data_IF_397303851303
#
_entry.id   IF_397303851303
#
_cell.length_a   1.000
_cell.length_b   1.000
_cell.length_c   1.000
_cell.angle_alpha   90.00
_cell.angle_beta   90.00
_cell.angle_gamma   90.00
#
_symmetry.space_group_name_H-M   'P 1'
#
loop_
_entity.id
_entity.type
_entity.pdbx_description
1 polymer ?
#
# COMPACT_ATOMS: atom_id res chain seq x y z
N UNK A 1 -11.95 -37.73 -11.42
CA UNK A 1 -12.68 -37.89 -9.68
C UNK A 1 -11.93 -37.80 -9.03
N UNK A 2 -11.62 -36.74 -7.78
CA UNK A 2 -12.94 -35.65 -7.16
C UNK A 2 -12.02 -34.77 -6.96
N UNK A 3 -12.65 -33.19 -7.00
CA UNK A 3 -12.14 -32.20 -6.19
C UNK A 3 -13.00 -32.08 -5.47
N UNK A 4 -11.85 -31.93 -4.70
CA UNK A 4 -11.90 -31.29 -3.16
C UNK A 4 -12.26 -30.09 -3.23
N UNK A 5 -13.90 -29.98 -2.78
CA UNK A 5 -14.76 -28.35 -2.69
C UNK A 5 -14.46 -28.40 -1.01
N UNK A 6 -14.48 -27.12 -0.76
CA UNK A 6 -14.52 -26.56 1.06
C UNK A 6 -13.53 -26.49 1.42
N UNK A 7 -12.78 -25.57 1.92
CA UNK A 7 -13.55 -24.29 2.90
C UNK A 7 -13.64 -22.62 2.21
N UNK A 8 -14.52 -22.41 1.59
CA UNK A 8 -15.13 -21.20 0.97
C UNK A 8 -15.83 -19.71 2.29
N UNK A 9 -15.54 -20.39 3.64
CA UNK A 9 -15.93 -19.26 4.53
C UNK A 9 -14.44 -18.86 5.59
N UNK A 10 -14.23 -17.30 5.36
CA UNK A 10 -13.41 -16.48 6.40
C UNK A 10 -12.39 -16.31 5.54
N UNK A 11 -12.57 -15.00 5.11
CA UNK A 11 -13.39 -13.67 5.14
C UNK A 11 -13.06 -12.77 4.24
N UNK A 12 -14.74 -12.27 3.59
CA UNK A 12 -15.28 -11.33 2.80
C UNK A 12 -15.41 -10.48 3.39
N UNK A 13 -14.16 -9.16 3.49
CA UNK A 13 -14.53 -8.06 3.38
C UNK A 13 -13.04 -7.37 2.93
N UNK A 14 -12.85 -6.60 2.22
CA UNK A 14 -13.28 -5.28 1.59
C UNK A 14 -12.64 -5.30 -0.37
N UNK A 15 -13.37 -5.42 -0.92
CA UNK A 15 -13.15 -5.16 -2.47
C UNK A 15 -14.30 -4.88 -3.18
N UNK A 16 -15.01 -3.85 -3.10
CA UNK A 16 -16.15 -3.73 -3.39
C UNK A 16 -16.81 -2.36 -2.89
N UNK A 17 -16.08 -1.17 -2.49
CA UNK A 17 -16.87 0.06 -2.84
C UNK A 17 -15.59 0.98 -2.77
N UNK A 18 -15.17 1.45 -4.24
CA UNK A 18 -14.67 2.48 -5.25
C UNK A 18 -15.12 3.03 -6.05
N UNK A 19 -16.18 3.20 -6.08
CA UNK A 19 -16.94 4.11 -6.91
C UNK A 19 -17.40 5.53 -5.89
N UNK A 20 -16.28 6.33 -5.75
CA UNK A 20 -16.55 7.36 -4.74
C UNK A 20 -17.27 8.75 -5.57
N UNK A 21 -18.31 8.81 -4.90
CA UNK A 21 -19.01 10.11 -5.78
C UNK A 21 -17.72 11.07 -5.05
N UNK A 22 -17.75 12.06 -6.35
CA UNK A 22 -17.08 13.22 -6.14
C UNK A 22 -18.19 14.60 -5.21
N UNK A 23 -17.80 13.90 -3.99
CA UNK A 23 -18.27 15.33 -2.72
C UNK A 23 -16.62 16.10 -2.85
N UNK A 24 -16.81 17.31 -3.56
CA UNK A 24 -16.15 18.46 -2.84
C UNK A 24 -16.35 19.08 -1.50
N UNK A 25 -15.07 18.51 -0.75
CA UNK A 25 -14.91 18.97 0.14
C UNK A 25 -13.51 19.52 -0.36
N UNK A 26 -13.80 21.06 -0.13
CA UNK A 26 -12.85 22.06 0.14
C UNK A 26 -11.83 22.16 1.16
N UNK A 27 -11.56 21.52 1.94
CA UNK A 27 -10.44 21.43 2.94
C UNK A 27 -9.42 20.29 3.13
N UNK A 28 -8.26 20.70 2.63
CA UNK A 28 -7.07 19.73 2.90
C UNK A 28 -7.06 18.77 1.61
N UNK A 29 -7.13 18.92 0.61
CA UNK A 29 -6.98 17.46 -0.68
C UNK A 29 -5.67 16.56 -0.42
N UNK A 30 -4.55 17.72 0.21
CA UNK A 30 -2.99 17.18 0.53
C UNK A 30 -3.49 15.91 2.08
N UNK A 31 -4.40 16.09 2.62
CA UNK A 31 -4.40 15.16 4.00
C UNK A 31 -4.99 13.90 3.41
N UNK A 32 -5.82 14.16 2.27
CA UNK A 32 -6.91 12.92 2.57
C UNK A 32 -5.81 12.00 1.46
N UNK A 33 -4.82 12.77 0.73
CA UNK A 33 -3.89 12.00 -0.39
C UNK A 33 -2.86 11.22 1.00
N UNK A 34 -2.57 11.71 1.80
CA UNK A 34 -1.61 11.71 2.65
C UNK A 34 -2.12 10.49 3.33
N UNK A 35 -3.37 10.46 3.94
CA UNK A 35 -3.73 9.05 4.68
C UNK A 35 -3.86 7.89 3.39
N UNK A 36 -4.32 8.17 2.14
CA UNK A 36 -4.52 7.29 1.25
C UNK A 36 -3.31 6.52 0.52
N UNK A 37 -1.80 7.19 0.90
CA UNK A 37 -0.73 6.76 0.64
C UNK A 37 -0.21 5.95 1.54
N UNK A 38 -0.45 6.21 2.86
CA UNK A 38 -0.22 5.60 4.46
C UNK A 38 -0.94 4.03 3.95
N UNK A 39 -2.10 3.98 3.59
CA UNK A 39 -2.88 2.69 3.42
C UNK A 39 -2.28 2.36 2.18
N UNK A 40 -2.23 2.41 1.04
CA UNK A 40 -1.60 1.58 -0.09
C UNK A 40 -0.01 0.97 0.50
N UNK A 41 0.33 1.50 1.27
CA UNK A 41 1.90 1.26 1.57
C UNK A 41 1.87 0.39 2.74
N UNK A 42 0.49 0.15 3.76
CA UNK A 42 0.10 -0.93 4.74
C UNK A 42 -0.04 -1.70 4.13
N UNK A 43 -1.18 -2.11 2.96
CA UNK A 43 -1.34 -3.09 2.16
C UNK A 43 -0.39 -4.02 1.16
N UNK A 44 0.65 -2.93 1.04
CA UNK A 44 2.48 -3.62 0.85
C UNK A 44 2.62 -4.66 1.29
N UNK A 45 3.20 -3.85 2.78
CA UNK A 45 3.49 -4.40 3.75
C UNK A 45 3.30 -5.51 4.30
N UNK A 46 1.77 -5.95 4.69
CA UNK A 46 0.87 -6.62 5.04
C UNK A 46 0.74 -8.01 4.38
N UNK A 47 0.01 -7.51 2.93
CA UNK A 47 -0.11 -8.58 1.58
C UNK A 47 0.58 -8.90 0.92
N UNK A 48 1.65 -8.25 0.28
CA UNK A 48 2.89 -8.80 0.07
C UNK A 48 2.72 -10.47 -0.15
N UNK A 49 2.95 -10.96 0.94
CA UNK A 49 3.53 -12.43 1.22
C UNK A 49 2.17 -13.12 0.86
N UNK A 50 0.94 -12.65 0.17
CA UNK A 50 -0.06 -13.13 -0.36
C UNK A 50 0.23 -13.34 -1.94
N UNK A 51 0.93 -12.57 -2.66
CA UNK A 51 1.15 -12.76 -4.00
C UNK A 51 2.65 -12.98 -4.21
N UNK A 52 3.86 -12.96 -3.19
CA UNK A 52 5.00 -13.61 -3.77
C UNK A 52 5.35 -14.61 -2.14
N UNK A 53 6.05 -15.85 -3.15
CA UNK A 53 6.22 -16.83 -1.93
C UNK A 53 8.05 -17.30 -2.61
N UNK A 54 9.39 -16.75 -1.65
CA UNK A 54 10.35 -17.95 -2.25
C UNK A 54 10.57 -16.78 -3.82
N UNK A 55 10.43 -16.04 -3.89
CA UNK A 55 10.44 -15.02 -5.27
C UNK A 55 9.75 -15.55 -6.27
N UNK A 56 8.91 -16.72 -6.08
CA UNK A 56 7.46 -16.93 -6.81
C UNK A 56 6.26 -16.42 -6.91
N UNK A 57 5.70 -15.75 -8.42
CA UNK A 57 4.10 -15.29 -8.03
C UNK A 57 3.37 -16.82 -7.31
N UNK A 58 2.62 -16.67 -6.59
CA UNK A 58 1.82 -17.56 -5.96
C UNK A 58 0.33 -17.51 -6.18
N UNK A 59 0.12 -15.93 -5.68
CA UNK A 59 -0.73 -15.46 -6.60
C UNK A 59 -1.22 -14.07 -7.66
N UNK A 60 -1.30 -14.50 -8.57
CA UNK A 60 -1.26 -13.62 -9.71
C UNK A 60 -2.02 -12.02 -9.72
N UNK A 61 -3.41 -12.37 -9.02
CA UNK A 61 -4.15 -11.40 -8.96
C UNK A 61 -3.49 -10.68 -7.47
N UNK A 62 -3.27 -10.78 -6.91
CA UNK A 62 -2.63 -10.06 -5.28
C UNK A 62 -1.04 -9.66 -6.08
N UNK A 63 -0.67 -10.26 -7.06
CA UNK A 63 0.89 -9.52 -6.99
C UNK A 63 0.51 -8.44 -8.24
N UNK A 64 -0.61 -8.57 -8.97
CA UNK A 64 -0.89 -7.44 -10.24
C UNK A 64 -1.64 -6.17 -8.96
N UNK A 65 -2.40 -6.37 -7.72
CA UNK A 65 -2.96 -5.39 -6.53
C UNK A 65 -1.53 -4.64 -5.72
N UNK A 66 -0.62 -5.74 -5.74
CA UNK A 66 0.50 -4.80 -4.96
C UNK A 66 1.38 -3.78 -5.98
N UNK A 67 1.74 -4.13 -7.19
CA UNK A 67 2.05 -3.29 -7.93
C UNK A 67 1.33 -2.09 -8.37
N UNK A 68 0.05 -2.42 -8.27
CA UNK A 68 -0.98 -1.18 -8.07
C UNK A 68 -0.87 -0.28 -7.23
N UNK A 69 -1.04 -0.73 -6.40
CA UNK A 69 -0.85 0.23 -5.08
C UNK A 69 0.50 0.76 -4.79
N UNK A 70 1.70 0.01 -4.73
CA UNK A 70 2.80 0.92 -5.10
C UNK A 70 3.37 1.98 -6.11
N UNK A 71 2.00 1.90 -7.37
CA UNK A 71 2.81 2.47 -8.23
C UNK A 71 1.23 4.25 -7.88
N UNK A 72 0.20 3.42 -7.12
CA UNK A 72 -0.34 4.54 -7.01
C UNK A 72 -0.22 5.52 -6.10
N UNK A 73 0.33 4.58 -5.04
CA UNK A 73 1.38 5.62 -3.75
C UNK A 73 2.36 6.82 -4.41
N UNK A 74 3.07 6.14 -5.73
CA UNK A 74 4.11 6.96 -6.37
C UNK A 74 3.66 8.03 -6.90
N UNK A 75 1.93 7.97 -7.61
CA UNK A 75 1.78 8.99 -8.59
C UNK A 75 1.03 9.84 -7.37
N UNK A 76 0.26 9.67 -6.37
CA UNK A 76 -0.01 10.54 -5.02
C UNK A 76 0.89 11.35 -4.64
N UNK A 77 2.09 10.91 -4.31
CA UNK A 77 3.19 11.21 -3.73
C UNK A 77 3.92 12.61 -4.88
N UNK A 78 4.02 12.03 -6.22
CA UNK A 78 4.69 12.73 -6.96
C UNK A 78 3.15 14.31 -7.39
N UNK A 79 2.27 13.89 -7.65
CA UNK A 79 1.57 15.10 -7.55
C UNK A 79 1.14 15.75 -6.35
N UNK A 80 1.06 15.48 -5.27
CA UNK A 80 0.63 16.16 -3.91
C UNK A 80 1.83 17.04 -3.47
N UNK A 81 1.59 18.10 -2.87
CA UNK A 81 2.77 18.94 -2.55
C UNK A 81 3.12 18.91 -0.47
N UNK A 82 2.24 17.71 0.18
CA UNK A 82 2.55 17.58 1.10
C UNK A 82 3.52 16.81 1.86
N UNK A 83 4.57 16.93 1.11
CA UNK A 83 6.39 16.09 1.78
C UNK A 83 7.29 17.42 1.63
N UNK A 84 6.98 18.55 0.77
CA UNK A 84 7.75 19.52 0.97
C UNK A 84 9.00 18.92 0.26
N UNK A 85 10.30 19.84 0.86
CA UNK A 85 11.52 19.39 0.30
C UNK A 85 12.10 18.13 0.06
N UNK A 86 11.34 16.92 1.11
CA UNK A 86 11.27 15.75 1.39
C UNK A 86 10.73 15.15 0.12
N UNK A 87 10.02 15.19 -0.65
CA UNK A 87 9.54 14.53 -1.69
C UNK A 87 10.25 14.17 -2.92
N UNK A 88 11.09 14.53 -3.02
CA UNK A 88 12.50 13.73 -4.09
C UNK A 88 12.47 12.69 -2.95
N UNK A 89 13.32 12.65 -2.03
CA UNK A 89 13.54 11.14 -1.38
C UNK A 89 12.57 10.41 -0.94
N UNK A 90 11.38 10.76 -0.99
CA UNK A 90 10.20 9.50 -0.49
C UNK A 90 9.99 9.42 -1.80
N UNK A 91 10.21 9.70 -3.43
CA UNK A 91 10.33 9.29 -4.50
C UNK A 91 11.02 8.04 -5.04
N UNK A 92 12.43 8.65 -4.61
CA UNK A 92 13.49 7.43 -4.56
C UNK A 92 13.04 6.41 -3.90
N UNK A 93 12.59 6.45 -2.59
CA UNK A 93 12.30 4.97 -1.86
C UNK A 93 10.85 4.08 -2.97
N UNK A 94 10.02 4.72 -3.01
CA UNK A 94 9.06 4.54 -3.72
C UNK A 94 9.71 3.79 -5.12
N UNK A 95 10.62 4.51 -5.78
CA UNK A 95 10.58 4.06 -6.90
C UNK A 95 11.46 2.54 -6.96
N UNK A 96 12.55 2.75 -5.36
CA UNK A 96 13.24 1.37 -4.67
C UNK A 96 12.00 0.29 -4.25
N UNK A 97 10.90 0.82 -3.91
CA UNK A 97 10.06 -0.50 -3.35
C UNK A 97 9.10 -1.05 -4.32
N UNK A 98 9.22 -0.59 -5.91
CA UNK A 98 8.46 -0.23 -7.31
C UNK A 98 9.58 -1.92 -7.55
N UNK A 99 11.02 -1.43 -7.88
CA UNK A 99 12.15 -2.33 -8.73
C UNK A 99 11.59 -3.67 -7.35
N UNK A 100 11.73 -3.35 -6.31
CA UNK A 100 11.94 -4.72 -5.30
C UNK A 100 11.00 -5.58 -5.41
N UNK A 101 9.04 -5.31 -5.61
CA UNK A 101 8.38 -5.81 -6.21
C UNK A 101 8.75 -6.79 -7.74
N UNK A 102 9.09 -5.87 -8.58
CA UNK A 102 9.08 -5.85 -9.69
C UNK A 102 9.91 -7.41 -10.11
N UNK A 103 11.07 -7.46 -8.96
CA UNK A 103 12.23 -8.29 -8.74
C UNK A 103 11.72 -10.10 -8.06
N UNK A 104 10.58 -9.13 -7.42
CA UNK A 104 10.25 -10.10 -6.79
C UNK A 104 10.66 -10.80 -5.67
N UNK A 105 11.21 -9.78 -5.07
CA UNK A 105 11.84 -9.96 -3.65
C UNK A 105 11.19 -10.47 -2.56
N UNK A 106 11.62 -10.70 -1.27
CA UNK A 106 11.18 -11.24 -0.45
C UNK A 106 10.04 -10.43 0.65
N UNK A 107 9.20 -10.75 0.78
CA UNK A 107 8.16 -10.55 1.91
C UNK A 107 8.84 -9.39 2.82
N UNK A 108 9.64 -9.91 3.64
CA UNK A 108 10.49 -9.11 4.73
C UNK A 108 11.15 -7.94 4.02
N UNK A 109 11.63 -7.75 3.01
CA UNK A 109 12.22 -6.68 2.21
C UNK A 109 11.22 -5.75 1.69
N UNK A 110 10.33 -6.39 1.56
CA UNK A 110 8.80 -5.43 0.91
C UNK A 110 7.86 -5.16 2.21
N UNK A 111 7.83 -5.78 3.16
CA UNK A 111 7.56 -4.89 4.27
C UNK A 111 8.72 -3.70 4.75
N UNK A 112 9.77 -4.27 5.05
CA UNK A 112 10.76 -3.54 5.76
C UNK A 112 10.60 -1.93 4.88
N UNK A 113 10.74 -1.97 3.69
CA UNK A 113 10.91 -0.85 2.85
C UNK A 113 9.58 0.02 2.42
N UNK A 114 8.54 -0.44 2.84
CA UNK A 114 6.91 -0.12 2.46
C UNK A 114 6.49 0.38 3.92
N UNK A 115 6.81 0.02 5.02
CA UNK A 115 6.94 0.83 6.45
C UNK A 115 7.61 1.53 6.65
N UNK A 116 8.76 1.73 6.19
CA UNK A 116 9.92 2.95 6.36
C UNK A 116 9.71 4.05 5.56
N UNK A 117 8.75 3.82 4.40
CA UNK A 117 8.16 5.29 3.42
C UNK A 117 7.05 5.59 4.34
N UNK A 118 6.14 4.52 4.95
CA UNK A 118 5.24 4.98 5.54
C UNK A 118 5.46 6.05 6.72
N UNK A 119 6.25 4.99 7.74
CA UNK A 119 7.11 6.10 8.90
C UNK A 119 7.35 7.08 8.73
N UNK A 120 8.37 7.31 7.72
CA UNK A 120 8.59 8.64 7.24
C UNK A 120 7.89 9.77 6.99
N UNK A 121 6.72 9.68 5.95
CA UNK A 121 5.54 10.23 5.10
C UNK A 121 4.43 10.62 6.99
N UNK A 122 4.33 9.57 7.99
CA UNK A 122 3.99 9.64 8.89
C UNK A 122 4.41 10.82 9.72
N UNK A 123 5.79 10.84 9.95
CA UNK A 123 7.04 11.75 10.52
C UNK A 123 6.96 13.30 10.11
N UNK A 124 7.12 13.14 8.73
CA UNK A 124 7.22 14.75 7.91
C UNK A 124 5.59 15.41 8.01
N UNK A 125 4.83 14.37 7.68
CA UNK A 125 3.11 15.35 7.56
C UNK A 125 2.69 15.59 8.77
N UNK A 126 2.76 14.83 10.01
CA UNK A 126 2.18 14.69 10.77
C UNK A 126 1.04 14.36 11.18
N UNK A 127 0.34 13.70 10.53
CA UNK A 127 -0.77 13.10 10.13
C UNK A 127 -0.69 11.80 11.32
N UNK A 128 -1.15 11.64 12.62
CA UNK A 128 -1.89 10.87 13.51
C UNK A 128 -2.06 9.49 12.43
N UNK A 129 -1.46 8.15 12.67
CA UNK A 129 -2.02 7.06 12.49
C UNK A 129 -2.83 6.78 13.14
N UNK A 130 -4.58 6.83 12.83
CA UNK A 130 -5.65 6.67 13.76
C UNK A 130 -6.28 4.97 13.56
N UNK A 131 -5.08 4.26 13.50
CA UNK A 131 -4.87 2.69 13.64
C UNK A 131 -3.92 2.00 14.52
N UNK A 132 -3.29 2.63 15.54
CA UNK A 132 -3.11 2.04 16.90
C UNK A 132 -4.34 1.70 18.08
N UNK A 133 -4.72 0.48 18.22
CA UNK A 133 -5.81 0.19 18.91
C UNK A 133 -6.94 -0.38 18.46
N UNK A 134 -6.64 -2.01 17.74
CA UNK A 134 -7.52 -2.94 17.72
C UNK A 134 -7.28 -4.92 18.00
N UNK A 135 -5.44 -4.51 18.68
CA UNK A 135 -4.85 -5.96 18.78
C UNK A 135 -3.95 -5.59 20.09
N UNK A 136 -4.79 -5.25 21.43
CA UNK A 136 -4.67 -6.06 23.12
C UNK A 136 -5.31 -6.57 23.38
#
# INVERSE_FOLDING_TARGET
MMKRIGSIITRMVFAWIIIFPQYAIGQNADQGSVQTVIHLLSYVSMDYVMAVENGNVIDKQEYEEQIEFARQAYELVNEGQFLGENKKKVLDQLTTLRNLINKKSTSAEISSIADAIRHDIIRITGVANHYIWLIA
#
